data_IF_134200778124
#
_entry.id   IF_134200778124
#
_cell.length_a   1.000
_cell.length_b   1.000
_cell.length_c   1.000
_cell.angle_alpha   90.00
_cell.angle_beta   90.00
_cell.angle_gamma   90.00
#
_symmetry.space_group_name_H-M   'P 1'
#
loop_
_entity.id
_entity.type
_entity.pdbx_description
1 polymer ?
#
# COMPACT_ATOMS: atom_id res chain seq x y z
N UNK A 1 8.79 -1.20 -4.50
CA UNK A 1 7.90 -0.11 -3.78
C UNK A 1 6.66 -1.20 -3.39
N UNK A 2 6.08 -0.64 -1.71
CA UNK A 2 5.50 -1.39 -0.96
C UNK A 2 4.26 -0.26 -1.22
N UNK A 3 3.28 -0.94 -1.83
CA UNK A 3 2.14 0.45 -1.79
C UNK A 3 0.92 -0.45 -0.64
N UNK A 4 0.32 0.25 0.36
CA UNK A 4 -0.84 -0.14 1.06
C UNK A 4 -1.70 0.53 1.64
N UNK A 5 -3.06 -0.26 1.42
CA UNK A 5 -4.43 0.20 1.91
C UNK A 5 -4.58 -0.06 3.39
N UNK A 6 -4.86 0.39 4.05
CA UNK A 6 -5.43 0.25 5.53
C UNK A 6 -6.44 1.54 6.43
N UNK A 7 -7.37 0.13 7.07
CA UNK A 7 -8.99 0.76 7.62
C UNK A 7 -8.42 0.96 9.24
N UNK A 8 -7.92 -0.18 9.23
CA UNK A 8 -7.73 0.02 11.15
C UNK A 8 -6.31 -0.39 11.60
N UNK A 9 -5.32 -0.42 10.45
CA UNK A 9 -3.83 -0.03 11.10
C UNK A 9 -3.51 -1.43 10.73
N UNK A 10 -3.67 -2.81 10.24
CA UNK A 10 -3.03 -3.85 10.28
C UNK A 10 -2.62 -4.19 9.37
N UNK A 11 -3.10 -3.79 7.84
CA UNK A 11 -2.12 -3.56 6.79
C UNK A 11 -1.17 -3.07 6.37
N UNK A 12 -0.76 -1.60 7.28
CA UNK A 12 0.15 -0.86 7.42
C UNK A 12 1.23 -1.39 8.31
N UNK A 13 0.57 -1.89 9.32
CA UNK A 13 1.63 -2.92 10.30
C UNK A 13 1.77 -3.86 9.34
N UNK A 14 1.92 -4.50 9.06
CA UNK A 14 2.45 -6.03 7.74
C UNK A 14 3.51 -5.20 6.74
N UNK A 15 2.80 -3.97 5.91
CA UNK A 15 3.73 -3.29 5.32
C UNK A 15 5.08 -3.00 5.84
N UNK A 16 4.95 -2.28 6.89
CA UNK A 16 5.98 -1.91 7.41
C UNK A 16 7.22 -3.10 8.01
N UNK A 17 6.41 -4.34 8.53
CA UNK A 17 7.51 -5.26 8.67
C UNK A 17 7.72 -5.45 7.48
N UNK A 18 7.12 -5.81 6.61
CA UNK A 18 7.76 -6.47 5.30
C UNK A 18 9.09 -5.17 4.57
N UNK A 19 8.69 -4.06 4.91
CA UNK A 19 9.88 -2.98 4.33
C UNK A 19 10.99 -2.95 5.11
N UNK A 20 11.05 -3.48 6.47
CA UNK A 20 12.10 -3.65 7.40
C UNK A 20 12.83 -5.07 7.16
N UNK A 21 12.64 -5.82 6.53
CA UNK A 21 12.70 -6.94 6.57
C UNK A 21 13.92 -6.84 4.55
N UNK A 22 13.01 -5.98 3.60
CA UNK A 22 13.07 -6.04 2.12
C UNK A 22 14.29 -4.85 1.88
N UNK A 23 14.09 -3.83 2.60
CA UNK A 23 14.42 -2.13 2.73
C UNK A 23 13.80 -1.11 1.69
N UNK A 24 12.73 -1.50 0.87
CA UNK A 24 12.34 -0.91 -0.38
C UNK A 24 11.24 0.16 0.41
N UNK A 25 10.96 0.94 -0.63
CA UNK A 25 10.46 2.44 -0.59
C UNK A 25 8.71 1.86 0.23
N UNK A 26 8.23 2.75 0.66
CA UNK A 26 6.82 2.12 1.24
C UNK A 26 5.78 3.54 0.76
N UNK A 27 4.70 3.38 0.92
CA UNK A 27 3.85 4.52 0.56
C UNK A 27 2.35 3.84 0.91
N UNK A 28 1.89 4.75 1.38
CA UNK A 28 0.52 5.04 1.79
C UNK A 28 -0.43 5.50 0.73
N UNK A 29 -1.17 4.35 0.28
CA UNK A 29 -2.74 4.70 -0.58
C UNK A 29 -3.42 5.57 0.17
N UNK A 30 -3.95 5.66 1.59
CA UNK A 30 -4.66 6.48 1.82
C UNK A 30 -4.29 7.40 2.09
N UNK A 31 -2.82 7.90 2.20
CA UNK A 31 -2.54 9.44 2.49
C UNK A 31 -2.19 10.02 0.81
N UNK A 32 -2.25 8.82 0.09
CA UNK A 32 -2.36 9.66 -1.53
C UNK A 32 -3.75 9.89 -1.52
N UNK A 33 -5.01 9.48 -1.91
CA UNK A 33 -6.22 9.68 -1.58
C UNK A 33 -6.47 11.07 -0.94
N UNK A 34 -6.28 11.07 0.44
CA UNK A 34 -6.42 12.36 1.02
C UNK A 34 -5.75 13.63 0.24
N UNK A 35 -5.06 12.95 0.05
CA UNK A 35 -3.97 14.36 -1.43
C UNK A 35 -4.45 15.01 -2.46
N UNK A 36 -5.52 13.81 -3.20
CA UNK A 36 -5.94 13.65 -3.94
C UNK A 36 -4.98 13.81 -5.18
N UNK A 37 -4.19 13.16 -4.64
CA UNK A 37 -2.04 13.09 -5.77
C UNK A 37 -2.56 12.58 -7.34
N UNK A 38 -1.86 12.93 -7.89
CA UNK A 38 -2.10 12.59 -9.31
C UNK A 38 -0.78 11.89 -9.90
N UNK A 39 -0.11 11.62 -9.08
CA UNK A 39 1.50 11.47 -9.38
C UNK A 39 1.11 10.00 -10.03
N UNK A 40 1.86 9.72 -11.07
CA UNK A 40 2.41 8.78 -11.44
C UNK A 40 3.72 7.67 -10.65
N UNK A 41 3.01 6.37 -9.77
CA UNK A 41 4.06 5.84 -9.24
C UNK A 41 4.97 4.72 -10.16
N UNK A 42 6.32 4.79 -9.99
CA UNK A 42 7.32 4.08 -10.73
C UNK A 42 8.35 3.83 -9.78
N UNK A 43 8.22 2.00 -10.34
CA UNK A 43 9.61 1.21 -9.49
C UNK A 43 10.41 0.62 -10.37
N UNK A 44 11.51 0.50 -10.58
CA UNK A 44 12.39 -0.10 -10.88
C UNK A 44 12.15 -1.85 -10.19
N UNK A 45 11.43 -2.22 -9.06
CA UNK A 45 11.25 -3.42 -8.61
C UNK A 45 10.11 -4.02 -8.98
N UNK A 46 8.98 -5.29 -8.22
CA UNK A 46 7.73 -5.02 -8.58
C UNK A 46 7.29 -4.57 -7.72
N UNK A 47 6.10 -4.01 -7.74
CA UNK A 47 5.07 -3.41 -6.40
C UNK A 47 4.84 -4.63 -5.74
N UNK A 48 4.98 -4.37 -4.63
CA UNK A 48 4.07 -4.99 -3.37
C UNK A 48 2.55 -4.51 -3.12
N UNK A 49 1.58 -5.39 -2.70
CA UNK A 49 0.56 -4.39 -2.45
C UNK A 49 0.20 -5.26 -1.28
N UNK A 50 -0.19 -4.61 -0.43
CA UNK A 50 -0.46 -4.74 1.12
C UNK A 50 -2.27 -3.75 1.43
N UNK A 51 -3.16 -5.21 1.36
CA UNK A 51 -4.67 -4.61 1.81
C UNK A 51 -5.40 -5.58 2.57
N UNK A 52 -6.15 -5.17 3.27
CA UNK A 52 -6.94 -6.08 4.00
C UNK A 52 -8.35 -6.97 2.55
N UNK A 53 -8.74 -7.89 3.12
CA UNK A 53 -9.66 -8.67 2.43
C UNK A 53 -10.79 -7.49 2.69
N UNK A 54 -11.70 -7.16 2.10
CA UNK A 54 -12.34 -6.38 1.85
C UNK A 54 -13.61 -7.18 0.95
N UNK A 55 -15.04 -7.12 2.07
CA UNK A 55 -16.02 -8.00 1.15
C UNK A 55 -15.76 -9.21 0.15
N UNK A 56 -14.59 -10.28 0.81
CA UNK A 56 -14.09 -11.45 -0.14
C UNK A 56 -13.42 -10.60 -1.04
N UNK A 57 -12.58 -9.68 -1.44
CA UNK A 57 -11.82 -8.70 -2.61
C UNK A 57 -11.11 -8.08 -2.02
N UNK A 58 -10.00 -7.79 -3.11
CA UNK A 58 -9.27 -6.49 -2.87
C UNK A 58 -10.05 -4.94 -3.00
N UNK A 59 -9.59 -4.31 -1.75
CA UNK A 59 -10.49 -3.24 -1.64
C UNK A 59 -10.49 -2.13 -3.51
N UNK A 60 -11.78 -1.83 -3.69
CA UNK A 60 -11.50 -1.47 -5.20
C UNK A 60 -10.50 0.09 -5.07
N UNK A 61 -10.24 0.05 -4.08
CA UNK A 61 -9.23 1.99 -4.18
C UNK A 61 -7.60 1.18 -4.58
N UNK A 62 -8.10 0.05 -4.36
CA UNK A 62 -6.12 -0.83 -5.30
C UNK A 62 -6.66 -1.87 -6.67
N UNK A 63 -7.60 -2.22 -6.61
CA UNK A 63 -8.00 -2.63 -7.40
C UNK A 63 -7.98 -1.41 -8.43
#
# INVERSE_FOLDING_TARGET
MILYFSGTGNSSYTAKTIQSVIGDEIVSINELMKKESKETLKSNKPFVFVCPTYAWRIPRVVE
#
